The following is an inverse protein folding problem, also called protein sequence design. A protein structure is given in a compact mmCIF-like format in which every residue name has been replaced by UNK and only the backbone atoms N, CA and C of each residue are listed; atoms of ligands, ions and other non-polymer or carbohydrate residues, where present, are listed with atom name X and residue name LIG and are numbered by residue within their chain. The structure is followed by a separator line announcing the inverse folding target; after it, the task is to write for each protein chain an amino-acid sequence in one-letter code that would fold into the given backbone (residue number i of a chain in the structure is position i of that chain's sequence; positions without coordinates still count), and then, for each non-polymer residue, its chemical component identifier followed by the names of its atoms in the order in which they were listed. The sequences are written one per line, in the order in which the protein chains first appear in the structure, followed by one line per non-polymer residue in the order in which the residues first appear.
data_IF_388699547894
#
_entry.id   IF_388699547894
#
_cell.length_a   1.000
_cell.length_b   1.000
_cell.length_c   1.000
_cell.angle_alpha   90.00
_cell.angle_beta   90.00
_cell.angle_gamma   90.00
#
_symmetry.space_group_name_H-M   'P 1'
#
loop_
_entity.id
_entity.type
_entity.pdbx_description
1 polymer ?
#
# COMPACT_ATOMS: atom_id res chain seq x y z
N UNK A 1 13.54 -11.05 -14.91
CA UNK A 1 13.77 -10.60 -14.27
C UNK A 1 13.27 -11.14 -12.84
N UNK A 2 13.48 -11.56 -11.42
CA UNK A 2 12.44 -11.66 -10.34
C UNK A 2 11.41 -10.53 -10.14
N UNK A 3 10.47 -10.84 -9.00
CA UNK A 3 9.09 -10.10 -9.04
C UNK A 3 9.99 -8.42 -8.19
N UNK A 4 9.72 -7.59 -9.06
CA UNK A 4 10.16 -6.22 -8.17
C UNK A 4 8.87 -5.63 -7.84
N UNK A 5 8.86 -5.79 -6.30
CA UNK A 5 7.56 -5.32 -5.28
C UNK A 5 8.09 -4.29 -5.12
N UNK A 6 6.62 -3.45 -5.52
CA UNK A 6 6.46 -1.71 -4.81
C UNK A 6 5.65 -1.60 -3.40
N UNK A 7 6.77 -0.74 -2.90
CA UNK A 7 5.90 -0.37 -1.37
C UNK A 7 4.86 0.78 -1.84
N UNK A 8 3.59 0.82 -1.29
CA UNK A 8 2.36 1.26 -2.04
C UNK A 8 1.76 2.34 -0.53
N UNK A 9 2.54 2.16 0.83
CA UNK A 9 1.92 3.15 1.69
C UNK A 9 0.63 2.74 2.42
N UNK A 10 0.35 1.54 1.87
CA UNK A 10 -1.51 1.15 2.34
C UNK A 10 -1.08 0.69 4.10
N UNK A 11 -0.31 -0.01 4.26
CA UNK A 11 0.06 -0.71 5.80
C UNK A 11 1.46 -0.56 5.85
N UNK A 12 1.67 -0.43 7.17
CA UNK A 12 3.01 -0.51 7.75
C UNK A 12 3.03 -1.36 9.46
N UNK A 13 3.92 -2.67 9.55
CA UNK A 13 3.81 -2.55 10.79
C UNK A 13 5.40 -2.69 11.93
N UNK A 14 5.45 -2.23 12.41
CA UNK A 14 6.75 -1.76 13.10
C UNK A 14 6.55 -1.86 14.76
N UNK A 15 7.60 -2.66 15.40
CA UNK A 15 8.13 -2.12 16.43
C UNK A 15 8.07 -0.35 17.09
N UNK A 16 7.43 0.15 18.10
CA UNK A 16 7.70 1.50 18.64
C UNK A 16 9.17 1.88 18.48
N UNK A 17 9.82 1.13 18.98
CA UNK A 17 11.63 1.10 19.44
C UNK A 17 12.14 1.57 18.14
N UNK A 18 12.10 0.69 16.93
CA UNK A 18 12.44 0.91 15.66
C UNK A 18 12.31 2.04 15.16
N UNK A 19 10.50 2.21 14.80
CA UNK A 19 10.54 3.60 14.42
C UNK A 19 11.31 5.01 15.37
N UNK A 20 11.17 4.66 16.30
CA UNK A 20 11.86 5.82 17.02
C UNK A 20 12.84 6.26 17.04
N UNK A 21 13.79 4.71 16.60
CA UNK A 21 15.49 5.00 16.58
C UNK A 21 15.48 5.51 14.73
N UNK A 22 14.63 4.95 14.32
CA UNK A 22 14.80 5.38 12.54
C UNK A 22 14.43 6.93 11.85
N UNK A 23 13.49 7.33 12.28
CA UNK A 23 12.21 7.90 12.11
C UNK A 23 11.94 8.27 10.93
N UNK A 24 11.83 6.77 10.59
CA UNK A 24 11.47 6.89 9.25
C UNK A 24 10.41 4.99 9.51
N UNK A 25 9.43 4.77 8.19
CA UNK A 25 9.12 3.85 7.83
C UNK A 25 9.03 2.65 7.50
N UNK A 26 10.66 2.13 7.19
CA UNK A 26 11.35 1.03 6.70
C UNK A 26 12.50 0.57 7.95
N UNK A 27 12.18 -0.28 8.27
CA UNK A 27 13.04 -1.40 9.11
C UNK A 27 14.12 -1.50 8.48
N UNK A 28 15.37 -2.49 9.31
CA UNK A 28 16.65 -2.31 8.98
C UNK A 28 16.38 -3.88 8.18
N UNK A 29 15.43 -4.82 8.12
CA UNK A 29 15.21 -5.37 7.22
C UNK A 29 13.74 -6.09 7.25
N UNK A 30 13.17 -4.77 6.28
CA UNK A 30 11.64 -5.27 5.65
C UNK A 30 11.43 -6.09 5.40
N UNK A 31 9.57 -6.53 5.62
CA UNK A 31 9.24 -7.60 5.03
C UNK A 31 8.03 -7.15 3.89
N UNK A 32 7.77 -7.93 2.90
CA UNK A 32 7.16 -6.78 2.04
C UNK A 32 5.71 -7.87 1.90
N UNK A 33 4.38 -7.21 2.12
CA UNK A 33 3.43 -8.14 2.40
C UNK A 33 2.55 -8.25 0.81
N UNK A 34 2.37 -9.29 0.09
CA UNK A 34 1.72 -8.95 -1.15
C UNK A 34 0.44 -8.96 -0.75
N UNK A 35 0.06 -7.82 -1.80
CA UNK A 35 -1.43 -7.37 -2.30
C UNK A 35 -1.92 -7.39 -3.44
N UNK A 36 -3.35 -7.46 -4.08
CA UNK A 36 -3.95 -7.32 -5.30
C UNK A 36 -3.19 -5.71 -5.90
N UNK A 37 -2.50 -6.15 -6.75
CA UNK A 37 -2.61 -4.51 -7.51
C UNK A 37 -3.72 -3.34 -7.32
N UNK A 38 -4.81 -4.12 -7.82
CA UNK A 38 -6.29 -3.24 -7.59
C UNK A 38 -6.72 -2.16 -6.10
N UNK A 39 -5.75 -3.27 -5.10
CA UNK A 39 -6.16 -2.68 -4.19
C UNK A 39 -5.32 -1.96 -3.44
N UNK A 40 -3.97 -1.69 -4.24
CA UNK A 40 -3.05 -0.78 -4.15
C UNK A 40 -3.26 0.03 -4.58
N UNK A 41 -4.61 0.94 -4.75
CA UNK A 41 -4.81 2.45 -5.33
C UNK A 41 -4.47 3.72 -4.43
N UNK A 42 -3.88 4.72 -4.51
CA UNK A 42 -3.42 6.00 -3.60
C UNK A 42 -4.97 6.56 -3.67
N UNK A 43 -5.00 7.36 -3.19
CA UNK A 43 -6.08 8.26 -3.42
C UNK A 43 -5.54 9.77 -2.66
N UNK A 44 -5.51 10.48 -4.53
CA UNK A 44 -4.67 12.32 -3.69
C UNK A 44 -5.63 13.06 -4.00
N UNK A 45 -6.56 12.66 -5.69
CA UNK A 45 -7.23 14.18 -5.95
C UNK A 45 -8.55 13.07 -6.00
N UNK A 46 -9.46 14.27 -6.22
CA UNK A 46 -10.89 13.92 -6.33
C UNK A 46 -10.97 12.74 -7.68
N UNK A 47 -10.29 12.50 -9.24
CA UNK A 47 -10.20 11.83 -9.38
C UNK A 47 -9.60 10.40 -9.15
N UNK A 48 -9.05 10.22 -8.66
CA UNK A 48 -8.51 8.96 -7.84
C UNK A 48 -9.79 7.91 -6.95
N UNK A 49 -10.29 9.11 -6.25
CA UNK A 49 -11.46 8.32 -5.55
C UNK A 49 -12.52 7.68 -6.57
N UNK A 50 -12.78 8.16 -7.47
CA UNK A 50 -13.48 8.38 -9.02
C UNK A 50 -13.31 6.97 -9.42
N UNK A 51 -11.62 6.38 -9.66
CA UNK A 51 -11.38 5.39 -10.26
C UNK A 51 -11.23 4.27 -8.81
N UNK A 52 -10.72 4.39 -7.75
CA UNK A 52 -11.52 3.32 -6.81
C UNK A 52 -13.05 2.47 -6.31
N UNK A 53 -13.69 3.80 -6.70
CA UNK A 53 -15.14 3.55 -6.75
C UNK A 53 -15.41 2.56 -7.78
N UNK A 54 -15.08 2.96 -9.31
CA UNK A 54 -15.23 1.96 -10.18
C UNK A 54 -14.29 1.00 -10.27
N UNK A 55 -13.35 1.04 -9.63
CA UNK A 55 -12.81 -0.45 -9.31
C UNK A 55 -13.50 -1.39 -8.37
N UNK A 56 -13.88 -1.39 -7.27
CA UNK A 56 -15.05 -1.59 -6.21
C UNK A 56 -15.81 -2.04 -6.89
N UNK A 57 -16.44 -1.24 -7.52
CA UNK A 57 -18.12 -1.54 -8.29
C UNK A 57 -17.71 -2.80 -9.41
N UNK A 58 -16.92 -2.76 -10.16
CA UNK A 58 -16.34 -3.53 -10.47
C UNK A 58 -15.81 -5.49 -10.23
N UNK A 59 -15.46 -5.17 -8.77
CA UNK A 59 -14.96 -6.26 -8.23
C UNK A 59 -16.12 -6.67 -7.26
N UNK A 60 -17.12 -5.74 -7.11
CA UNK A 60 -18.61 -6.09 -6.13
C UNK A 60 -19.98 -6.65 -7.51
N UNK A 61 -19.35 -6.14 -8.54
CA UNK A 61 -20.64 -6.36 -9.75
C UNK A 61 -21.82 -5.88 -9.48
N UNK A 62 -21.52 -4.65 -8.93
CA UNK A 62 -22.65 -3.60 -9.36
C UNK A 62 -22.99 -2.75 -10.28
#
# INVERSE_FOLDING_TARGET
LPPVYEENSCLYIFTRENLAARRHRLGEKPLMFEIPRLEAVDIDEEADFQMAEALMQMQTGQ
#
